data_IF_852227684394
#
_entry.id   IF_852227684394
#
_cell.length_a   1.000
_cell.length_b   1.000
_cell.length_c   1.000
_cell.angle_alpha   90.00
_cell.angle_beta   90.00
_cell.angle_gamma   90.00
#
_symmetry.space_group_name_H-M   'P 1'
#
loop_
_entity.id
_entity.type
_entity.pdbx_description
1 polymer ?
#
# COMPACT_ATOMS: atom_id res chain seq x y z
N UNK A 1 -6.12 45.85 11.86
CA UNK A 1 -6.75 45.07 11.70
C UNK A 1 -6.53 43.58 11.31
N UNK A 2 -5.74 43.57 10.02
CA UNK A 2 -5.08 42.60 9.52
C UNK A 2 -4.02 41.16 10.17
N UNK A 3 -3.57 41.88 11.11
CA UNK A 3 -2.61 41.25 11.67
C UNK A 3 -3.23 40.60 13.09
N UNK A 4 -4.16 40.51 13.93
CA UNK A 4 -4.49 39.94 14.77
C UNK A 4 -5.37 39.22 13.96
N UNK A 5 -5.97 39.16 12.97
CA UNK A 5 -7.21 37.65 12.44
C UNK A 5 -5.54 36.91 11.83
N UNK A 6 -4.72 37.15 11.61
CA UNK A 6 -3.78 36.30 10.77
C UNK A 6 -2.75 35.62 11.95
N UNK A 7 -2.53 36.24 13.21
CA UNK A 7 -2.40 35.60 14.22
C UNK A 7 -3.12 34.50 14.32
N UNK A 8 -4.22 35.05 14.67
CA UNK A 8 -5.44 34.00 14.94
C UNK A 8 -5.76 32.68 14.31
N UNK A 9 -5.97 33.27 13.52
CA UNK A 9 -5.56 32.09 12.22
C UNK A 9 -4.11 31.10 12.37
N UNK A 10 -2.97 31.58 12.51
CA UNK A 10 -2.16 30.65 12.92
C UNK A 10 -1.85 29.83 14.44
N UNK A 11 -2.10 30.57 15.42
CA UNK A 11 -2.55 29.82 16.73
C UNK A 11 -4.06 28.72 16.47
N UNK A 12 -4.34 28.38 15.99
CA UNK A 12 -5.89 27.71 15.53
C UNK A 12 -5.14 26.11 15.34
N UNK A 13 -4.99 25.52 16.87
CA UNK A 13 -5.08 24.24 16.96
C UNK A 13 -6.05 23.57 15.85
N UNK A 14 -5.72 22.75 14.99
CA UNK A 14 -6.43 21.84 13.91
C UNK A 14 -7.28 20.00 15.30
N UNK A 15 -6.75 20.38 16.50
CA UNK A 15 -6.57 19.27 16.92
C UNK A 15 -6.27 17.95 16.56
N UNK A 16 -4.71 18.21 15.68
CA UNK A 16 -3.81 17.54 15.59
C UNK A 16 -3.12 16.31 16.73
N UNK A 17 -3.22 16.52 17.85
CA UNK A 17 -2.84 16.23 19.20
C UNK A 17 -4.25 16.07 19.43
N UNK A 18 -5.55 16.15 19.56
CA UNK A 18 -6.35 15.87 20.34
C UNK A 18 -6.62 14.31 20.15
N UNK A 19 -7.12 13.36 20.67
CA UNK A 19 -7.48 12.19 20.42
C UNK A 19 -8.44 11.57 19.61
N UNK A 20 -8.11 10.99 18.14
CA UNK A 20 -9.08 10.36 16.76
C UNK A 20 -10.29 10.26 17.63
N UNK A 21 -10.96 11.19 16.78
CA UNK A 21 -12.81 10.35 17.15
C UNK A 21 -12.67 9.76 16.33
N UNK A 22 -13.30 8.42 16.99
CA UNK A 22 -13.95 6.68 16.82
C UNK A 22 -15.08 7.02 15.44
N UNK A 23 -14.85 7.09 14.36
CA UNK A 23 -15.65 6.83 13.24
C UNK A 23 -16.80 5.48 13.52
N UNK A 24 -17.97 5.40 13.68
CA UNK A 24 -19.22 4.84 13.63
C UNK A 24 -18.60 2.91 12.50
N UNK A 25 -18.98 2.26 12.89
CA UNK A 25 -18.73 1.17 11.69
C UNK A 25 -19.49 1.43 10.59
N UNK A 26 -21.07 2.21 10.58
CA UNK A 26 -21.84 1.91 9.70
C UNK A 26 -21.14 3.54 8.62
N UNK A 27 -20.58 4.45 9.41
CA UNK A 27 -19.83 5.40 8.64
C UNK A 27 -18.74 4.52 7.60
N UNK A 28 -18.07 3.46 8.29
CA UNK A 28 -16.82 3.14 7.66
C UNK A 28 -17.02 2.15 6.56
N UNK A 29 -18.11 1.45 7.07
CA UNK A 29 -19.14 0.34 5.44
C UNK A 29 -19.41 1.39 4.51
N UNK A 30 -20.47 2.12 4.76
CA UNK A 30 -20.55 3.12 3.87
C UNK A 30 -19.35 3.87 2.58
N UNK A 31 -18.16 4.31 3.39
CA UNK A 31 -16.89 4.61 2.74
C UNK A 31 -16.36 3.45 2.10
N UNK A 32 -16.47 2.60 2.98
CA UNK A 32 -15.39 1.00 2.06
C UNK A 32 -16.78 0.47 0.73
N UNK A 33 -17.60 0.99 0.75
CA UNK A 33 -19.00 0.51 -0.23
C UNK A 33 -18.58 1.50 -1.59
N UNK A 34 -18.61 2.81 -1.53
CA UNK A 34 -18.34 3.91 -2.28
C UNK A 34 -17.27 4.24 -2.65
N UNK A 35 -16.23 3.76 -1.82
CA UNK A 35 -14.51 3.71 -2.52
C UNK A 35 -13.95 2.15 -2.72
N UNK A 36 -14.90 1.37 -3.46
CA UNK A 36 -15.07 -0.42 -3.40
C UNK A 36 -14.02 -0.49 -4.76
N UNK A 37 -13.69 0.73 -5.38
CA UNK A 37 -13.13 0.73 -6.67
C UNK A 37 -11.82 1.48 -6.49
N UNK A 38 -11.69 1.83 -5.69
CA UNK A 38 -10.18 3.21 -5.58
C UNK A 38 -9.56 2.35 -5.21
N UNK A 39 -7.70 2.59 -5.92
CA UNK A 39 -6.30 2.11 -5.39
C UNK A 39 -5.82 3.09 -4.79
N UNK A 40 -5.40 2.77 -3.69
CA UNK A 40 -3.59 3.40 -3.43
C UNK A 40 -2.76 3.13 -3.87
N UNK A 41 -2.29 4.35 -4.02
CA UNK A 41 -0.34 4.25 -5.19
C UNK A 41 0.35 4.61 -4.33
N UNK A 42 1.02 4.19 -3.91
CA UNK A 42 2.92 5.07 -3.38
C UNK A 42 3.82 4.85 -4.26
N UNK A 43 4.62 5.96 -4.42
CA UNK A 43 5.63 6.17 -4.94
C UNK A 43 6.68 5.94 -4.05
N UNK A 44 7.56 4.98 -4.21
CA UNK A 44 8.92 4.87 -3.64
C UNK A 44 10.14 5.81 -3.70
N UNK A 45 10.25 6.81 -4.78
CA UNK A 45 10.74 7.74 -4.80
C UNK A 45 9.37 9.31 -5.78
N UNK A 46 9.11 9.64 -5.02
CA UNK A 46 8.92 11.17 -5.50
C UNK A 46 9.26 12.11 -6.39
N UNK A 47 10.94 12.09 -6.32
CA UNK A 47 11.62 13.17 -6.88
C UNK A 47 12.15 12.51 -8.18
N UNK A 48 11.91 11.12 -8.67
CA UNK A 48 12.29 10.67 -10.05
C UNK A 48 10.49 10.11 -10.84
N UNK A 49 9.90 9.78 -9.59
CA UNK A 49 8.57 8.93 -9.71
C UNK A 49 7.39 10.36 -10.45
N UNK A 50 7.24 10.73 -11.88
CA UNK A 50 5.80 11.38 -12.18
C UNK A 50 4.54 11.11 -12.05
N UNK A 51 3.95 11.34 -10.99
CA UNK A 51 3.05 10.85 -10.58
C UNK A 51 1.45 11.21 -11.76
N UNK A 52 1.79 12.43 -12.29
CA UNK A 52 1.25 12.95 -13.34
C UNK A 52 1.14 11.76 -14.61
N UNK A 53 1.67 11.23 -15.20
CA UNK A 53 2.30 10.35 -16.00
C UNK A 53 1.67 9.10 -15.60
N UNK A 54 2.05 9.08 -14.50
CA UNK A 54 1.63 7.33 -13.54
C UNK A 54 -0.16 7.35 -13.41
N UNK A 55 -0.33 8.64 -12.81
CA UNK A 55 -2.22 8.92 -13.16
C UNK A 55 -3.17 8.34 -14.34
N UNK A 56 -2.03 8.46 -15.17
CA UNK A 56 -2.31 8.22 -16.98
C UNK A 56 -2.73 7.12 -17.43
N UNK A 57 -1.73 5.87 -16.50
CA UNK A 57 -1.39 5.00 -16.75
C UNK A 57 -2.54 3.66 -16.01
N UNK A 58 -3.67 4.35 -14.49
CA UNK A 58 -3.64 3.93 -13.47
C UNK A 58 -4.83 3.01 -14.45
N UNK A 59 -5.47 2.26 -14.05
CA UNK A 59 -6.46 1.17 -14.32
C UNK A 59 -7.76 1.78 -14.09
N UNK A 60 -8.94 2.15 -15.29
CA UNK A 60 -10.38 2.60 -15.72
C UNK A 60 -11.06 1.92 -15.54
N UNK A 61 -10.77 0.17 -15.40
CA UNK A 61 -11.94 -0.84 -15.45
C UNK A 61 -11.84 -1.68 -14.20
N UNK A 62 -12.52 -2.28 -13.68
CA UNK A 62 -12.72 -3.27 -12.46
C UNK A 62 -11.81 -4.39 -12.54
N UNK A 63 -11.69 -4.88 -14.18
CA UNK A 63 -11.14 -6.00 -14.44
C UNK A 63 -9.67 -5.58 -14.72
N UNK A 64 -9.17 -4.82 -15.05
CA UNK A 64 -7.85 -4.31 -15.03
C UNK A 64 -7.53 -3.76 -13.81
N UNK A 65 -8.22 -3.52 -12.46
CA UNK A 65 -8.07 -3.04 -11.30
C UNK A 65 -7.54 -4.37 -10.40
N UNK A 66 -8.32 -5.48 -11.44
CA UNK A 66 -8.00 -6.89 -10.29
C UNK A 66 -6.81 -7.59 -11.01
N UNK A 67 -5.98 -7.35 -12.17
CA UNK A 67 -5.35 -7.98 -12.98
C UNK A 67 -3.90 -7.13 -12.13
N UNK A 68 -3.93 -6.19 -11.92
CA UNK A 68 -3.06 -4.80 -11.51
C UNK A 68 -2.68 -5.43 -9.68
N UNK A 69 -3.89 -5.49 -9.12
CA UNK A 69 -3.76 -6.28 -7.81
C UNK A 69 -3.48 -7.84 -7.65
N UNK A 70 -3.62 -8.46 -8.94
CA UNK A 70 -3.16 -9.59 -8.46
C UNK A 70 -1.31 -9.93 -9.78
N UNK A 71 -1.37 -9.32 -10.36
CA UNK A 71 -0.17 -9.31 -11.12
C UNK A 71 1.16 -8.91 -10.56
N UNK A 72 1.24 -8.22 -9.34
CA UNK A 72 2.21 -7.24 -8.94
C UNK A 72 3.61 -8.12 -8.57
N UNK A 73 4.65 -7.46 -8.66
CA UNK A 73 5.09 -6.79 -7.92
C UNK A 73 5.01 -5.27 -9.08
N UNK A 74 5.11 -4.01 -9.26
CA UNK A 74 4.41 -3.05 -9.92
C UNK A 74 5.80 -2.30 -10.24
N UNK A 75 6.35 -1.49 -11.67
CA UNK A 75 7.32 -0.19 -11.67
C UNK A 75 6.65 0.60 -12.83
N UNK A 76 7.26 1.47 -12.10
CA UNK A 76 7.14 2.62 -13.46
C UNK A 76 8.09 4.16 -13.03
N UNK A 77 9.03 4.00 -14.64
CA UNK A 77 10.28 5.05 -14.48
C UNK A 77 10.77 4.22 -13.66
N UNK A 78 11.31 3.09 -13.75
CA UNK A 78 12.48 1.92 -13.38
C UNK A 78 12.46 2.18 -11.89
N UNK A 79 11.29 2.32 -11.09
CA UNK A 79 11.25 2.96 -9.78
C UNK A 79 10.19 2.01 -8.96
N UNK A 80 10.05 0.89 -8.26
CA UNK A 80 8.63 0.54 -7.85
C UNK A 80 7.87 0.69 -7.44
N UNK A 81 6.16 0.36 -7.62
CA UNK A 81 5.10 0.76 -6.91
C UNK A 81 5.01 0.25 -5.72
N UNK A 82 4.41 0.83 -4.47
CA UNK A 82 3.36 0.00 -4.20
C UNK A 82 1.62 0.00 -3.84
N UNK A 83 0.58 -0.69 -4.64
CA UNK A 83 -0.03 -0.47 -4.76
C UNK A 83 -1.07 -1.46 -4.21
N UNK A 84 -2.32 -0.80 -3.31
CA UNK A 84 -3.04 -1.22 -2.69
C UNK A 84 -4.75 -1.18 -3.11
N UNK A 85 -5.12 -1.91 -2.83
CA UNK A 85 -7.12 -1.38 -2.72
C UNK A 85 -7.14 -0.51 -1.80
N UNK A 86 -8.05 0.59 -1.76
CA UNK A 86 -8.40 1.33 -0.52
C UNK A 86 -9.12 0.57 0.13
N UNK A 87 -8.92 0.53 1.63
CA UNK A 87 -9.77 0.61 2.78
C UNK A 87 -9.38 1.36 3.85
N UNK A 88 -11.16 1.44 4.42
CA UNK A 88 -10.92 2.76 6.10
C UNK A 88 -9.79 2.27 6.78
N UNK A 89 -8.78 3.34 7.36
CA UNK A 89 -7.89 3.02 8.27
C UNK A 89 -6.26 2.10 7.33
N UNK A 90 -6.43 2.23 6.41
CA UNK A 90 -4.62 1.47 5.88
C UNK A 90 -3.89 2.78 6.78
N UNK A 91 -2.84 1.67 7.33
CA UNK A 91 -1.64 2.93 7.77
C UNK A 91 -0.64 3.37 6.91
N UNK A 92 0.57 4.11 7.46
CA UNK A 92 1.30 4.30 6.65
C UNK A 92 2.33 3.58 6.05
N UNK A 93 2.75 2.36 6.84
CA UNK A 93 3.51 1.46 7.30
C UNK A 93 3.16 0.78 6.07
N UNK A 94 1.54 -0.05 5.91
CA UNK A 94 1.30 -1.08 5.29
C UNK A 94 1.24 -0.44 3.58
N UNK A 95 0.84 0.78 3.56
CA UNK A 95 0.73 1.44 2.05
C UNK A 95 2.78 1.47 1.58
N UNK A 96 3.60 1.28 2.46
CA UNK A 96 5.18 0.84 1.99
C UNK A 96 5.33 -0.28 1.39
N UNK A 97 4.75 -1.06 2.28
CA UNK A 97 5.13 -2.74 1.82
C UNK A 97 4.82 -3.09 0.33
N UNK A 98 5.54 -3.60 -0.15
CA UNK A 98 5.35 -4.22 -1.53
C UNK A 98 5.65 -5.91 -1.32
N UNK A 99 4.53 -6.55 -1.73
CA UNK A 99 4.70 -8.54 -1.69
C UNK A 99 5.41 -8.07 -2.80
N UNK A 100 6.27 -9.41 -2.68
CA UNK A 100 6.53 -10.06 -4.30
C UNK A 100 7.11 -11.25 -4.32
N UNK A 101 7.40 -12.30 -5.22
CA UNK A 101 7.94 -13.86 -5.27
C UNK A 101 9.57 -13.69 -5.26
N UNK A 102 9.51 -14.44 -4.42
CA UNK A 102 11.16 -15.36 -4.51
C UNK A 102 11.23 -16.39 -4.81
N UNK A 103 11.62 -16.90 -5.88
CA UNK A 103 12.40 -18.18 -6.37
C UNK A 103 13.77 -18.16 -5.48
N UNK A 104 13.47 -19.28 -4.60
CA UNK A 104 14.73 -20.29 -4.28
C UNK A 104 15.66 -20.64 -4.85
N UNK A 105 16.57 -20.59 -5.22
CA UNK A 105 17.20 -21.78 -5.78
C UNK A 105 18.56 -22.11 -5.16
N UNK A 106 18.93 -23.82 -5.74
CA UNK A 106 20.02 -24.65 -4.75
C UNK A 106 19.44 -24.98 -3.42
N UNK A 107 18.51 -24.85 -3.75
CA UNK A 107 18.50 -26.61 -2.12
C UNK A 107 18.09 -28.04 -2.83
N UNK A 108 19.15 -28.64 -2.60
CA UNK A 108 18.82 -30.05 -2.61
C UNK A 108 17.92 -30.94 -2.52
N UNK A 109 17.46 -31.19 -3.67
CA UNK A 109 15.80 -31.90 -3.68
C UNK A 109 15.54 -33.16 -2.49
N UNK A 110 16.44 -33.32 -1.76
CA UNK A 110 16.01 -34.14 -0.08
C UNK A 110 15.86 -33.09 0.93
N UNK A 111 16.41 -31.85 0.47
CA UNK A 111 16.23 -30.61 1.92
C UNK A 111 14.54 -29.98 0.83
N UNK A 112 14.13 -30.24 -0.48
CA UNK A 112 12.97 -29.19 -0.61
C UNK A 112 11.76 -30.29 0.28
N UNK A 113 11.44 -29.37 0.69
CA UNK A 113 10.37 -29.44 1.94
C UNK A 113 9.54 -28.09 2.55
N UNK A 114 8.47 -28.10 2.34
CA UNK A 114 7.70 -26.54 3.22
C UNK A 114 8.33 -26.37 4.14
N UNK A 115 8.83 -26.97 5.07
CA UNK A 115 9.47 -26.72 6.34
C UNK A 115 10.96 -25.97 5.82
N UNK A 116 11.24 -26.43 5.00
CA UNK A 116 12.79 -25.56 4.31
C UNK A 116 12.70 -23.94 3.56
N UNK A 117 11.30 -24.20 2.71
CA UNK A 117 11.29 -23.17 2.60
C UNK A 117 10.55 -22.07 4.04
N UNK A 118 9.93 -22.07 4.32
CA UNK A 118 9.82 -21.49 5.75
C UNK A 118 11.04 -20.79 6.42
N UNK A 119 11.62 -21.82 6.27
CA UNK A 119 13.35 -21.67 7.73
C UNK A 119 13.52 -20.62 6.80
N UNK A 120 13.84 -20.69 5.60
CA UNK A 120 14.69 -19.69 4.64
C UNK A 120 14.02 -18.10 4.71
N UNK A 121 12.52 -18.30 3.84
CA UNK A 121 11.77 -17.33 3.87
C UNK A 121 11.80 -16.76 4.91
N UNK A 122 11.73 -16.83 6.85
CA UNK A 122 11.65 -16.70 7.77
C UNK A 122 13.06 -15.60 7.78
N UNK A 123 14.17 -16.31 7.78
CA UNK A 123 15.38 -15.39 7.65
C UNK A 123 15.47 -14.33 6.35
N UNK A 124 14.69 -14.25 5.40
CA UNK A 124 14.85 -13.15 4.63
C UNK A 124 14.48 -12.07 4.87
N UNK A 125 12.95 -12.55 5.49
CA UNK A 125 12.00 -11.72 6.01
C UNK A 125 10.64 -11.72 6.21
N UNK A 126 9.57 -11.04 6.41
CA UNK A 126 8.47 -11.16 6.84
C UNK A 126 7.70 -11.38 5.63
N UNK A 127 7.22 -13.13 5.72
CA UNK A 127 7.12 -13.77 4.37
C UNK A 127 5.72 -14.10 4.56
N UNK A 128 4.83 -14.56 3.35
CA UNK A 128 3.15 -14.02 3.18
C UNK A 128 2.74 -15.41 2.96
N UNK A 129 2.98 -16.35 2.20
CA UNK A 129 2.86 -17.14 1.37
C UNK A 129 4.00 -17.90 0.92
N UNK A 130 3.61 -19.30 0.88
CA UNK A 130 4.59 -20.07 0.04
C UNK A 130 3.92 -20.60 -1.09
N UNK A 131 4.80 -20.60 -1.86
CA UNK A 131 4.02 -21.29 -3.24
C UNK A 131 4.57 -22.84 -3.22
N UNK A 132 4.19 -23.92 -3.11
CA UNK A 132 4.97 -25.72 -2.87
C UNK A 132 4.08 -26.39 -3.16
N UNK A 133 4.31 -26.26 -4.84
CA UNK A 133 3.47 -27.34 -5.57
C UNK A 133 4.13 -27.92 -7.23
#
# INVERSE_FOLDING_TARGET
MSDKLRKSVQDLTLGIDDEPVALTPEFCSQAAHVNRFSLVVTTVNPRKQNLRALIGQMPRTEEAMTLVLSRGPWSFNYWMLSIHRWYPNITEAEMKIIPFWVQITGIPLLFLTNAMALCVGSRLGHMVDVDFD
#
